data_IF_894944479580
#
_entry.id   IF_894944479580
#
_cell.length_a   1.000
_cell.length_b   1.000
_cell.length_c   1.000
_cell.angle_alpha   90.00
_cell.angle_beta   90.00
_cell.angle_gamma   90.00
#
_symmetry.space_group_name_H-M   'P 1'
#
loop_
_entity.id
_entity.type
_entity.pdbx_description
1 polymer ?
#
# COMPACT_ATOMS: atom_id res chain seq x y z
N UNK A 1 18.71 -27.71 60.64
CA UNK A 1 18.57 -26.84 59.52
C UNK A 1 18.58 -28.00 58.63
N UNK A 2 17.94 -28.20 57.55
CA UNK A 2 17.91 -29.01 56.52
C UNK A 2 18.49 -28.40 55.60
N UNK A 3 19.88 -29.36 54.96
CA UNK A 3 20.53 -28.70 53.70
C UNK A 3 19.66 -28.96 52.52
N UNK A 4 19.28 -27.79 52.10
CA UNK A 4 18.95 -27.93 50.88
C UNK A 4 19.63 -27.85 49.72
N UNK A 5 19.19 -28.87 48.58
CA UNK A 5 20.08 -29.72 47.89
C UNK A 5 20.18 -28.54 46.67
N UNK A 6 21.75 -28.73 46.03
CA UNK A 6 22.07 -27.83 45.41
C UNK A 6 21.43 -27.77 43.86
N UNK A 7 21.50 -29.15 43.75
CA UNK A 7 20.60 -29.56 42.29
C UNK A 7 19.23 -29.18 42.37
N UNK A 8 18.34 -28.86 43.14
CA UNK A 8 17.34 -28.54 43.37
C UNK A 8 17.18 -26.76 42.98
N UNK A 9 17.73 -26.26 43.42
CA UNK A 9 17.73 -25.13 42.53
C UNK A 9 18.52 -24.69 41.49
N UNK A 10 19.02 -25.66 41.09
CA UNK A 10 19.72 -25.24 39.04
C UNK A 10 18.31 -26.26 38.19
N UNK A 11 17.12 -27.58 39.49
CA UNK A 11 16.63 -27.91 38.43
C UNK A 11 15.24 -26.13 38.22
N UNK A 12 15.81 -25.86 39.17
CA UNK A 12 14.46 -24.59 39.15
C UNK A 12 14.63 -23.53 38.66
N UNK A 13 16.12 -23.26 38.31
CA UNK A 13 16.56 -22.07 37.55
C UNK A 13 16.45 -22.55 35.74
N UNK A 14 16.08 -24.23 35.88
CA UNK A 14 16.12 -24.25 34.60
C UNK A 14 14.68 -24.34 34.11
N UNK A 15 13.83 -24.17 35.09
CA UNK A 15 12.59 -24.11 34.54
C UNK A 15 12.00 -22.59 34.39
N UNK A 16 12.51 -21.81 35.48
CA UNK A 16 12.38 -20.22 35.22
C UNK A 16 12.87 -20.08 33.52
N UNK A 17 14.03 -20.12 32.80
CA UNK A 17 14.49 -20.01 31.83
C UNK A 17 13.69 -20.54 30.86
N UNK A 18 13.06 -21.31 30.59
CA UNK A 18 11.88 -21.96 29.45
C UNK A 18 10.44 -20.73 29.44
N UNK A 19 9.99 -19.88 30.50
CA UNK A 19 9.10 -19.48 30.32
C UNK A 19 8.62 -18.15 29.90
N UNK A 20 10.03 -17.68 29.03
CA UNK A 20 10.19 -16.26 28.96
C UNK A 20 10.39 -15.84 27.40
N UNK A 21 9.46 -16.81 26.14
CA UNK A 21 9.77 -15.80 24.81
C UNK A 21 8.03 -16.42 24.79
N UNK A 22 7.41 -15.70 24.92
CA UNK A 22 6.37 -15.44 24.22
C UNK A 22 6.37 -14.25 22.79
N UNK A 23 7.11 -15.03 21.75
CA UNK A 23 6.98 -14.23 20.69
C UNK A 23 5.78 -14.66 20.09
N UNK A 24 4.64 -13.03 19.79
CA UNK A 24 3.73 -12.93 18.81
C UNK A 24 3.91 -12.68 17.45
N UNK A 25 2.88 -13.86 16.66
CA UNK A 25 3.30 -13.94 15.33
C UNK A 25 2.53 -12.43 14.87
N UNK A 26 2.96 -12.32 14.09
CA UNK A 26 2.71 -10.83 13.48
C UNK A 26 1.04 -10.90 13.12
N UNK A 27 0.27 -10.03 12.98
CA UNK A 27 -1.35 -9.78 12.77
C UNK A 27 -1.52 -9.15 11.20
N UNK A 28 -1.84 -9.77 10.23
CA UNK A 28 -2.69 -9.02 9.44
C UNK A 28 -3.97 -8.27 9.81
N UNK A 29 -3.83 -7.29 10.38
CA UNK A 29 -5.15 -6.97 10.80
C UNK A 29 -6.17 -6.02 9.96
N UNK A 30 -5.73 -5.47 8.97
CA UNK A 30 -6.27 -5.09 7.60
C UNK A 30 -5.54 -4.91 7.07
N UNK A 31 -5.54 -5.21 5.54
CA UNK A 31 -4.92 -5.27 4.33
C UNK A 31 -5.83 -4.35 3.20
N UNK A 32 -5.10 -3.38 2.41
CA UNK A 32 -5.84 -3.34 1.16
C UNK A 32 -4.73 -3.52 -0.31
N UNK A 33 -5.85 -4.14 -1.17
CA UNK A 33 -5.70 -4.63 -2.45
C UNK A 33 -6.19 -3.78 -3.74
N UNK A 34 -5.66 -3.42 -4.72
CA UNK A 34 -6.06 -2.38 -5.82
C UNK A 34 -4.89 -3.00 -6.95
N UNK A 35 -5.47 -3.26 -7.39
CA UNK A 35 -5.40 -3.36 -9.24
C UNK A 35 -5.38 -1.76 -9.78
N UNK A 36 -3.95 -1.42 -10.45
CA UNK A 36 -3.64 -0.28 -10.79
C UNK A 36 -3.60 -0.64 -12.44
N UNK A 37 -4.38 0.37 -13.27
CA UNK A 37 -3.91 0.75 -14.80
C UNK A 37 -3.32 2.13 -14.29
N UNK A 38 -1.90 2.09 -14.69
CA UNK A 38 -0.91 3.55 -14.59
C UNK A 38 -0.73 3.75 -15.97
N UNK A 39 -0.97 5.21 -16.72
CA UNK A 39 -0.67 5.06 -17.97
C UNK A 39 0.69 5.35 -17.68
N UNK A 40 1.30 5.60 -18.83
CA UNK A 40 2.62 5.30 -19.25
C UNK A 40 2.79 6.97 -20.25
N UNK A 41 4.42 7.36 -20.04
CA UNK A 41 4.74 7.77 -20.85
C UNK A 41 4.44 8.23 -22.67
N UNK A 42 4.30 6.74 -22.81
CA UNK A 42 3.94 6.20 -24.64
C UNK A 42 2.25 5.91 -24.58
N UNK A 43 1.52 6.70 -23.56
CA UNK A 43 0.01 6.97 -23.37
C UNK A 43 -0.66 5.07 -23.82
N UNK A 44 0.32 4.43 -23.25
CA UNK A 44 0.23 3.14 -23.24
C UNK A 44 -0.22 3.17 -21.33
N UNK A 45 -0.88 1.43 -21.59
CA UNK A 45 -1.46 1.14 -19.74
C UNK A 45 -0.13 0.10 -19.10
N UNK A 46 -0.09 0.35 -18.08
CA UNK A 46 1.00 -0.51 -17.50
C UNK A 46 -0.01 -1.18 -16.18
N UNK A 47 -0.04 -2.27 -16.25
CA UNK A 47 -0.74 -2.95 -15.10
C UNK A 47 0.17 -3.26 -14.10
N UNK A 48 -0.39 -2.60 -12.36
CA UNK A 48 0.28 -3.05 -11.21
C UNK A 48 -0.93 -3.26 -10.12
N UNK A 49 0.10 -3.68 -9.52
CA UNK A 49 -1.22 -4.38 -7.80
C UNK A 49 -0.29 -3.54 -7.10
N UNK A 50 -1.55 -2.94 -6.06
CA UNK A 50 -0.83 -2.64 -4.75
C UNK A 50 -1.52 -3.12 -3.69
N UNK A 51 -0.63 -3.21 -3.03
CA UNK A 51 -0.87 -4.16 -1.91
C UNK A 51 -0.24 -3.65 -0.80
N UNK A 52 -0.64 -2.83 0.32
CA UNK A 52 -0.52 -2.61 1.82
C UNK A 52 -1.19 -3.36 2.79
N UNK A 53 -0.76 -4.03 3.44
CA UNK A 53 -1.07 -4.81 5.10
C UNK A 53 -0.83 -3.57 6.47
N UNK A 54 -1.39 -3.46 7.09
CA UNK A 54 -1.61 -3.06 8.40
C UNK A 54 -0.74 -4.12 9.21
N UNK A 55 0.64 -3.37 9.66
CA UNK A 55 1.47 -4.53 10.20
C UNK A 55 1.93 -3.28 11.68
N UNK A 56 0.85 -4.61 12.37
CA UNK A 56 0.87 -3.92 14.06
C UNK A 56 1.63 -4.97 14.92
N UNK A 57 2.48 -4.42 15.37
CA UNK A 57 3.58 -5.61 15.84
C UNK A 57 3.69 -4.45 17.40
N UNK A 58 4.16 -5.15 18.55
CA UNK A 58 4.21 -4.50 19.82
C UNK A 58 5.40 -3.40 19.71
N UNK A 59 6.60 -4.54 19.20
CA UNK A 59 7.76 -4.07 18.79
C UNK A 59 8.64 -3.15 17.74
N UNK A 60 7.17 -2.63 17.06
CA UNK A 60 7.35 -1.30 15.82
C UNK A 60 7.68 -1.61 14.54
N UNK A 61 8.28 -0.90 13.70
CA UNK A 61 8.63 -1.79 12.08
C UNK A 61 10.01 -1.61 12.11
N UNK A 62 10.75 -2.28 13.13
CA UNK A 62 12.19 -3.09 13.43
C UNK A 62 12.08 -4.53 12.72
N UNK A 63 10.70 -5.19 12.91
CA UNK A 63 10.34 -6.30 12.57
C UNK A 63 9.55 -6.73 11.75
N UNK A 64 9.51 -5.63 10.71
CA UNK A 64 9.19 -6.32 9.33
C UNK A 64 10.58 -6.94 8.76
N UNK A 65 10.03 -8.11 8.08
CA UNK A 65 11.08 -9.00 7.19
C UNK A 65 10.35 -8.66 5.89
N UNK A 66 9.50 -9.08 5.30
CA UNK A 66 8.41 -9.54 3.85
C UNK A 66 6.97 -9.38 4.09
N UNK A 67 6.33 -8.82 3.31
CA UNK A 67 4.95 -9.13 2.32
C UNK A 67 4.97 -9.93 1.56
N UNK A 68 4.72 -10.70 1.13
CA UNK A 68 4.85 -11.69 0.42
C UNK A 68 3.05 -12.07 -0.90
N UNK A 69 3.20 -11.80 -2.01
CA UNK A 69 1.83 -12.18 -2.73
C UNK A 69 2.08 -13.78 -3.48
N UNK A 70 1.08 -14.57 -3.28
CA UNK A 70 1.31 -15.63 -4.19
C UNK A 70 0.35 -15.55 -4.88
N UNK A 71 0.03 -16.25 -6.31
CA UNK A 71 -1.03 -16.93 -6.89
C UNK A 71 -0.73 -18.06 -7.00
N UNK A 72 -2.07 -18.77 -6.33
CA UNK A 72 -2.15 -20.39 -5.55
C UNK A 72 -2.56 -21.20 -6.81
N UNK A 73 -3.02 -20.81 -8.16
CA UNK A 73 -2.92 -21.61 -9.01
C UNK A 73 -1.89 -22.08 -9.75
N UNK A 74 -1.19 -20.85 -10.02
CA UNK A 74 0.41 -20.60 -10.69
C UNK A 74 1.34 -20.73 -10.12
N UNK A 75 1.63 -20.33 -8.63
CA UNK A 75 2.45 -20.29 -8.10
C UNK A 75 3.45 -18.92 -8.18
N UNK A 76 2.96 -18.15 -9.13
CA UNK A 76 3.97 -16.26 -9.45
C UNK A 76 4.13 -16.45 -8.31
N UNK A 77 4.74 -15.42 -7.47
CA UNK A 77 5.01 -14.51 -6.64
C UNK A 77 5.86 -13.68 -6.63
N UNK A 78 4.99 -12.48 -5.83
CA UNK A 78 5.87 -11.20 -5.99
C UNK A 78 6.54 -11.39 -4.01
N UNK A 79 7.49 -10.71 -3.45
CA UNK A 79 8.24 -10.41 -2.42
C UNK A 79 8.92 -8.82 -2.26
N UNK A 80 7.71 -8.51 -1.59
CA UNK A 80 8.20 -7.01 -0.34
C UNK A 80 8.42 -7.21 0.61
N UNK A 81 10.23 -7.01 0.01
CA UNK A 81 10.89 -7.03 1.47
C UNK A 81 11.19 -5.13 1.74
N UNK A 82 12.17 -5.10 2.71
CA UNK A 82 12.10 -3.62 3.22
C UNK A 82 13.24 -2.34 2.09
N UNK A 83 13.80 -3.00 1.60
CA UNK A 83 14.25 -2.20 -0.03
C UNK A 83 13.42 -1.64 -0.99
N UNK A 84 12.31 -2.74 -1.34
CA UNK A 84 11.30 -2.39 -2.46
C UNK A 84 9.57 -1.79 -1.38
N UNK A 85 9.55 -1.60 -0.10
CA UNK A 85 8.03 -1.22 0.37
C UNK A 85 8.40 -0.44 0.58
N UNK A 86 6.88 0.91 0.27
CA UNK A 86 6.87 1.75 0.98
C UNK A 86 6.08 1.38 2.86
N UNK A 87 6.38 2.78 3.50
CA UNK A 87 6.30 2.41 4.63
C UNK A 87 5.08 4.07 5.30
N UNK A 88 3.82 3.68 5.58
CA UNK A 88 3.00 4.93 6.35
C UNK A 88 2.46 4.36 7.64
N UNK A 89 2.72 5.59 8.18
CA UNK A 89 1.74 5.50 9.72
C UNK A 89 0.12 6.36 9.14
N UNK A 90 -0.90 5.56 9.99
CA UNK A 90 -1.94 6.31 9.71
C UNK A 90 -2.10 7.51 10.50
N UNK A 91 -2.47 8.79 9.89
CA UNK A 91 -2.53 9.95 10.81
C UNK A 91 -4.08 9.70 11.12
N UNK A 92 -4.42 9.24 12.28
CA UNK A 92 -5.53 8.92 13.46
C UNK A 92 -5.71 10.59 13.98
N UNK A 93 -6.29 11.24 13.77
CA UNK A 93 -6.57 12.92 14.39
C UNK A 93 -7.67 12.57 15.18
N UNK A 94 -7.89 11.19 15.82
CA UNK A 94 -8.90 11.09 16.94
C UNK A 94 -8.14 10.99 17.90
N UNK A 95 -8.75 11.88 19.60
CA UNK A 95 -8.14 11.88 20.34
C UNK A 95 -6.99 10.57 21.26
N UNK A 96 -7.07 9.77 20.51
CA UNK A 96 -6.79 8.29 21.63
C UNK A 96 -5.08 8.03 20.62
N UNK A 97 -4.44 9.14 20.79
CA UNK A 97 -2.84 9.36 20.40
C UNK A 97 -2.25 8.49 20.17
N UNK A 98 -2.64 6.94 21.15
CA UNK A 98 -1.51 5.68 21.39
C UNK A 98 -1.37 4.82 20.48
N UNK A 99 -2.25 4.56 19.68
CA UNK A 99 -2.32 3.36 18.39
C UNK A 99 -1.57 3.83 17.00
N UNK A 100 -0.54 4.48 16.93
CA UNK A 100 0.35 4.64 15.34
C UNK A 100 0.13 3.40 14.80
N UNK A 101 -0.99 3.51 13.61
CA UNK A 101 -0.69 1.81 12.56
C UNK A 101 -0.10 2.47 11.58
N UNK A 102 0.89 1.34 11.73
CA UNK A 102 2.00 1.30 10.50
C UNK A 102 1.52 0.53 9.04
N UNK A 103 1.49 1.00 7.87
CA UNK A 103 1.08 0.03 6.49
C UNK A 103 2.13 0.04 6.06
N UNK A 104 2.39 -1.45 5.52
CA UNK A 104 3.20 -1.55 5.02
C UNK A 104 3.06 -2.53 3.68
N UNK A 105 3.68 -1.90 2.04
CA UNK A 105 3.65 -2.49 0.84
C UNK A 105 3.99 -1.64 0.13
N UNK A 106 3.46 -1.95 -1.27
CA UNK A 106 4.07 -1.08 -2.29
C UNK A 106 2.80 -1.05 -3.52
N UNK A 107 2.78 0.11 -4.47
CA UNK A 107 1.99 0.24 -5.34
C UNK A 107 2.72 -0.54 -6.74
N UNK A 108 4.22 -0.87 -6.88
CA UNK A 108 4.82 -1.18 -8.00
C UNK A 108 4.85 -2.39 -8.59
N UNK A 109 4.13 -3.34 -7.61
CA UNK A 109 4.31 -4.76 -8.47
C UNK A 109 3.66 -4.67 -9.55
N UNK A 110 4.48 -5.64 -10.37
CA UNK A 110 4.75 -6.20 -11.69
C UNK A 110 3.82 -7.13 -11.99
N UNK A 111 3.02 -7.41 -13.30
CA UNK A 111 2.96 -8.89 -13.62
C UNK A 111 3.99 -9.66 -14.33
N UNK A 112 3.99 -10.82 -14.72
CA UNK A 112 4.97 -11.85 -14.62
C UNK A 112 5.19 -11.68 -16.55
N UNK A 113 3.82 -11.48 -17.16
CA UNK A 113 3.87 -10.69 -18.62
C UNK A 113 2.24 -11.08 -18.43
N UNK A 114 1.74 -10.31 -19.29
CA UNK A 114 0.38 -10.86 -19.88
C UNK A 114 -0.77 -10.37 -18.98
N UNK A 115 -0.56 -9.59 -17.72
CA UNK A 115 -1.26 -9.24 -16.66
C UNK A 115 -1.19 -9.95 -15.30
N UNK A 116 -1.87 -9.83 -14.58
CA UNK A 116 -2.39 -10.43 -13.39
C UNK A 116 -2.91 -11.66 -13.51
N UNK A 117 -2.95 -13.21 -13.62
CA UNK A 117 -3.62 -13.86 -13.26
C UNK A 117 -4.99 -13.48 -12.52
N UNK A 118 -6.15 -13.91 -13.27
CA UNK A 118 -7.40 -13.98 -12.78
C UNK A 118 -7.40 -15.41 -11.74
N UNK A 119 -8.31 -15.48 -10.42
CA UNK A 119 -7.51 -16.55 -9.49
C UNK A 119 -7.34 -15.98 -7.59
N UNK A 120 -7.28 -16.65 -6.92
CA UNK A 120 -7.02 -16.91 -5.38
C UNK A 120 -5.45 -16.48 -5.47
N UNK A 121 -4.82 -15.50 -4.72
CA UNK A 121 -3.85 -14.71 -4.20
C UNK A 121 -3.86 -14.93 -2.41
N UNK A 122 -2.55 -16.05 -2.27
CA UNK A 122 -2.63 -15.47 -0.65
C UNK A 122 -1.35 -14.70 -0.76
N UNK A 123 -1.80 -13.66 0.59
CA UNK A 123 -0.71 -12.45 1.35
C UNK A 123 -0.05 -13.06 2.65
N UNK A 124 1.21 -13.17 2.77
CA UNK A 124 1.52 -13.66 3.37
C UNK A 124 2.99 -12.37 4.37
N UNK A 125 2.14 -11.95 5.33
CA UNK A 125 3.24 -11.22 6.03
C UNK A 125 3.94 -12.08 7.11
N UNK A 126 5.42 -11.86 6.78
CA UNK A 126 6.48 -12.36 7.42
C UNK A 126 7.28 -11.02 8.42
N UNK A 127 7.67 -11.74 9.79
CA UNK A 127 8.29 -11.16 10.50
C UNK A 127 9.65 -11.22 10.93
N UNK A 128 10.51 -10.92 11.40
CA UNK A 128 12.13 -11.30 11.60
C UNK A 128 12.39 -12.73 12.27
N UNK A 129 11.56 -13.05 12.91
CA UNK A 129 11.32 -14.05 13.57
C UNK A 129 10.98 -15.22 12.60
N UNK A 130 10.47 -15.37 11.45
CA UNK A 130 10.40 -15.79 10.92
C UNK A 130 8.33 -16.80 11.19
N UNK A 131 7.85 -15.85 12.09
CA UNK A 131 6.94 -16.29 11.96
C UNK A 131 5.48 -15.38 10.77
N UNK A 132 4.50 -16.00 10.68
CA UNK A 132 3.90 -15.48 9.52
C UNK A 132 2.23 -15.46 9.99
N UNK A 133 1.50 -14.33 9.35
CA UNK A 133 -0.13 -14.43 8.87
C UNK A 133 0.16 -14.94 7.22
N UNK A 134 -1.57 -15.49 7.24
CA UNK A 134 -1.72 -15.17 5.88
C UNK A 134 -3.47 -14.91 5.58
N UNK A 135 -3.62 -14.21 5.00
CA UNK A 135 -4.78 -13.77 4.67
C UNK A 135 -5.15 -14.16 2.76
N UNK A 136 -6.54 -14.35 2.66
CA UNK A 136 -6.26 -14.53 0.75
C UNK A 136 -7.27 -13.70 0.32
N UNK A 137 -7.31 -13.41 -1.09
CA UNK A 137 -7.79 -12.74 -1.85
C UNK A 137 -8.20 -12.74 -3.38
N UNK A 138 -9.11 -12.64 -4.07
CA UNK A 138 -9.39 -12.80 -5.52
C UNK A 138 -8.88 -11.71 -6.01
N UNK A 139 -8.60 -12.12 -7.60
CA UNK A 139 -8.14 -10.81 -8.41
C UNK A 139 -9.72 -11.42 -9.46
N UNK A 140 -10.59 -10.68 -9.51
CA UNK A 140 -11.18 -10.89 -11.08
C UNK A 140 -10.17 -10.91 -12.13
N UNK A 141 -10.50 -10.94 -13.38
CA UNK A 141 -10.19 -10.72 -14.62
C UNK A 141 -10.62 -9.12 -15.12
N UNK A 142 -9.28 -8.32 -15.82
CA UNK A 142 -9.34 -7.30 -15.94
C UNK A 142 -9.91 -7.03 -16.86
N UNK A 143 -10.98 -6.08 -17.21
CA UNK A 143 -11.68 -5.99 -18.84
C UNK A 143 -10.58 -4.93 -19.40
N UNK A 144 -10.41 -5.25 -20.64
CA UNK A 144 -9.47 -4.20 -21.52
C UNK A 144 -10.11 -3.16 -21.99
N UNK A 145 -10.22 -2.57 -20.73
CA UNK A 145 -10.53 -0.77 -20.99
C UNK A 145 -8.99 -0.47 -21.12
N UNK A 146 -8.18 0.21 -22.79
CA UNK A 146 -7.38 0.86 -22.95
C UNK A 146 -6.91 2.05 -22.95
N UNK A 147 -8.19 2.79 -21.88
CA UNK A 147 -8.07 4.46 -22.26
C UNK A 147 -8.50 4.81 -20.28
N UNK A 148 -8.07 5.63 -20.53
CA UNK A 148 -9.02 6.53 -19.40
C UNK A 148 -10.33 7.11 -19.21
N UNK A 149 -11.27 6.98 -18.76
CA UNK A 149 -12.23 7.56 -18.54
C UNK A 149 -12.43 8.64 -17.98
N UNK A 150 -11.40 9.53 -18.08
CA UNK A 150 -11.44 10.89 -17.41
C UNK A 150 -9.94 11.50 -18.62
N UNK A 151 -9.57 12.58 -18.63
CA UNK A 151 -8.85 13.58 -18.69
C UNK A 151 -8.58 14.19 -17.79
N UNK A 152 -7.04 14.70 -17.87
CA UNK A 152 -6.51 15.36 -16.77
C UNK A 152 -5.42 15.90 -17.72
N UNK A 153 -5.76 17.15 -17.71
CA UNK A 153 -4.50 18.51 -17.96
C UNK A 153 -4.23 19.46 -17.26
N UNK A 154 -2.66 19.75 -17.80
CA UNK A 154 -2.05 20.70 -16.93
C UNK A 154 -1.85 21.86 -17.88
N UNK A 155 -2.76 22.88 -17.93
CA UNK A 155 -2.23 24.29 -18.86
C UNK A 155 -1.97 25.42 -17.91
N UNK A 156 -0.35 25.62 -17.89
CA UNK A 156 0.29 27.09 -17.19
C UNK A 156 0.36 26.34 -15.65
N UNK A 157 -0.49 27.69 -15.22
CA UNK A 157 -0.55 26.94 -14.26
C UNK A 157 -1.71 26.41 -13.12
N UNK A 158 -2.58 26.04 -14.11
CA UNK A 158 -4.03 25.26 -13.81
C UNK A 158 -4.18 23.67 -13.92
N UNK A 159 -4.23 22.66 -13.45
CA UNK A 159 -4.84 21.56 -13.50
C UNK A 159 -6.09 21.60 -13.48
N UNK A 160 -7.18 20.59 -14.41
CA UNK A 160 -8.18 20.16 -14.89
C UNK A 160 -8.21 18.71 -14.78
N UNK A 161 -9.51 17.98 -14.19
CA UNK A 161 -10.14 16.64 -14.68
C UNK A 161 -11.11 17.39 -15.11
N UNK A 162 -11.44 16.35 -16.32
CA UNK A 162 -12.47 15.84 -16.65
C UNK A 162 -13.01 14.23 -17.34
N UNK A 163 -14.29 14.32 -16.53
CA UNK A 163 -15.02 13.04 -16.52
C UNK A 163 -15.96 12.69 -18.21
N UNK A 164 -15.90 11.33 -17.97
CA UNK A 164 -16.61 11.08 -18.88
C UNK A 164 -17.60 10.31 -19.08
N UNK A 165 -17.31 9.62 -18.04
CA UNK A 165 -19.05 8.57 -17.27
C UNK A 165 -19.33 9.30 -15.69
N UNK A 166 -20.28 8.26 -15.03
CA UNK A 166 -20.89 8.78 -14.31
C UNK A 166 -20.39 9.23 -12.89
N UNK A 167 -20.00 10.32 -12.07
CA UNK A 167 -19.76 10.24 -11.23
C UNK A 167 -19.91 9.71 -9.85
N UNK A 168 -20.88 9.26 -10.31
CA UNK A 168 -21.22 8.46 -8.55
C UNK A 168 -21.02 7.29 -7.83
N UNK A 169 -20.22 6.85 -8.71
CA UNK A 169 -19.45 5.27 -8.65
C UNK A 169 -17.81 5.34 -8.51
N UNK A 170 -17.18 6.72 -8.71
CA UNK A 170 -15.58 7.26 -8.19
C UNK A 170 -15.07 8.04 -7.67
N UNK A 171 -14.27 7.48 -6.94
CA UNK A 171 -13.31 8.53 -6.38
C UNK A 171 -12.41 9.22 -6.97
N UNK A 172 -11.86 11.04 -7.28
CA UNK A 172 -11.23 11.23 -7.99
C UNK A 172 -9.89 11.96 -6.15
N UNK A 173 -8.35 11.44 -6.88
CA UNK A 173 -7.87 11.69 -6.09
C UNK A 173 -6.65 12.49 -6.80
N UNK A 174 -5.49 13.78 -6.07
CA UNK A 174 -4.48 14.01 -6.66
C UNK A 174 -3.41 13.02 -6.29
N UNK A 175 -1.95 12.93 -6.26
CA UNK A 175 -1.02 12.44 -6.02
C UNK A 175 0.15 13.09 -6.11
N UNK A 176 1.01 13.75 -5.23
CA UNK A 176 1.62 14.64 -5.68
C UNK A 176 2.95 13.77 -5.18
N UNK A 177 4.12 13.54 -6.00
CA UNK A 177 5.09 12.65 -5.83
C UNK A 177 6.52 13.03 -5.56
N UNK A 178 7.50 12.83 -5.02
CA UNK A 178 8.80 13.76 -5.16
C UNK A 178 9.54 13.20 -6.35
N UNK A 179 10.89 13.78 -5.97
CA UNK A 179 12.04 13.37 -6.95
C UNK A 179 12.37 12.10 -7.33
N UNK A 180 11.86 11.41 -6.46
CA UNK A 180 12.05 9.96 -6.70
C UNK A 180 10.63 8.94 -7.24
N UNK A 181 9.73 9.85 -7.53
CA UNK A 181 8.41 9.29 -7.68
C UNK A 181 7.42 8.65 -6.90
N UNK A 182 7.91 8.52 -5.51
CA UNK A 182 7.15 8.51 -4.28
C UNK A 182 6.54 9.26 -3.92
N UNK A 183 4.98 8.67 -3.65
CA UNK A 183 3.87 9.56 -3.15
C UNK A 183 4.40 10.00 -1.96
N UNK A 184 4.26 11.44 -2.10
CA UNK A 184 4.27 12.23 -0.66
C UNK A 184 3.42 13.01 0.26
N UNK A 185 2.19 13.18 -1.10
CA UNK A 185 1.01 13.99 -0.23
C UNK A 185 -0.42 13.08 -1.60
N UNK A 186 -1.47 13.16 -0.89
CA UNK A 186 -2.47 12.67 -1.73
C UNK A 186 -3.81 13.23 -1.17
N UNK A 187 -4.52 14.43 -2.13
CA UNK A 187 -5.35 15.22 -1.95
C UNK A 187 -7.03 14.57 -2.52
N UNK A 188 -7.91 13.96 -1.65
CA UNK A 188 -9.17 13.76 -2.02
C UNK A 188 -9.86 15.20 -3.14
N UNK A 189 -10.41 15.22 -4.67
CA UNK A 189 -11.00 15.63 -5.03
C UNK A 189 -12.59 15.83 -4.40
N UNK A 190 -13.41 16.87 -4.57
CA UNK A 190 -15.02 17.00 -4.16
C UNK A 190 -15.50 16.48 -6.09
N UNK A 191 -16.20 15.98 -6.20
CA UNK A 191 -16.95 15.00 -7.01
C UNK A 191 -18.03 16.10 -7.81
N UNK A 192 -17.02 16.57 -8.78
CA UNK A 192 -17.71 17.73 -10.02
C UNK A 192 -17.64 16.82 -11.49
N UNK A 193 -18.54 17.35 -12.53
CA UNK A 193 -18.60 16.94 -13.88
C UNK A 193 -16.96 17.27 -14.10
N UNK A 194 -16.44 19.07 -14.05
CA UNK A 194 -15.18 19.37 -14.16
C UNK A 194 -14.74 19.85 -12.96
N UNK A 195 -13.52 19.33 -12.58
CA UNK A 195 -12.80 20.10 -10.98
C UNK A 195 -11.27 20.69 -11.29
N UNK A 196 -11.03 21.39 -11.21
CA UNK A 196 -9.90 22.18 -11.41
C UNK A 196 -9.20 22.70 -10.07
N UNK A 197 -7.84 23.24 -9.93
CA UNK A 197 -6.89 24.38 -9.07
C UNK A 197 -6.31 24.57 -9.73
N UNK A 198 -5.23 25.77 -8.78
CA UNK A 198 -4.19 25.83 -9.12
C UNK A 198 -3.17 25.25 -8.42
N UNK A 199 -2.27 25.35 -9.17
CA UNK A 199 -0.79 24.68 -8.80
C UNK A 199 0.35 25.45 -8.38
N UNK A 200 0.48 26.54 -8.01
CA UNK A 200 1.50 27.56 -7.80
C UNK A 200 0.87 27.14 -6.19
N UNK A 201 -0.35 27.24 -5.81
CA UNK A 201 -0.85 26.79 -4.36
C UNK A 201 -0.26 25.23 -4.16
N UNK A 202 -0.91 24.74 -5.04
CA UNK A 202 0.20 23.32 -4.52
C UNK A 202 1.81 23.00 -4.27
N UNK A 203 2.34 24.19 -5.15
CA UNK A 203 3.60 24.26 -5.13
C UNK A 203 4.15 24.90 -3.58
N UNK A 204 3.41 25.85 -3.51
CA UNK A 204 3.90 26.27 -1.71
C UNK A 204 3.01 25.56 -1.09
N UNK A 205 2.61 25.17 -0.83
CA UNK A 205 1.64 24.09 0.13
C UNK A 205 2.86 22.59 0.34
N UNK A 206 2.82 22.23 -1.11
CA UNK A 206 4.28 21.06 -0.93
C UNK A 206 5.26 21.50 -1.86
N UNK A 207 6.22 22.06 -0.87
CA UNK A 207 7.62 22.66 -2.13
C UNK A 207 8.27 21.36 -2.48
N UNK A 208 8.71 19.89 -1.46
CA UNK A 208 9.09 18.66 -1.92
C UNK A 208 8.15 18.17 -3.55
N UNK A 209 7.35 18.34 -4.00
CA UNK A 209 6.51 17.93 -5.17
C UNK A 209 7.50 18.23 -5.88
N UNK A 210 7.77 17.42 -7.11
CA UNK A 210 8.46 17.23 -8.53
C UNK A 210 7.75 16.90 -9.32
N UNK A 211 6.18 16.24 -9.15
CA UNK A 211 5.28 15.13 -9.82
C UNK A 211 4.13 15.17 -9.39
N UNK A 212 3.01 15.85 -10.33
CA UNK A 212 1.72 15.41 -9.96
C UNK A 212 0.93 14.36 -10.90
N UNK A 213 0.08 13.43 -10.03
CA UNK A 213 -0.84 12.47 -10.85
C UNK A 213 -2.22 12.53 -10.17
N UNK A 214 -3.50 12.39 -11.03
CA UNK A 214 -4.68 11.79 -11.24
C UNK A 214 -5.09 10.53 -10.69
N UNK A 215 -5.65 10.02 -10.41
CA UNK A 215 -5.92 8.82 -9.49
C UNK A 215 -7.55 9.11 -9.73
N UNK A 216 -8.12 8.63 -10.23
CA UNK A 216 -9.69 7.37 -10.38
C UNK A 216 -9.98 6.21 -9.98
N UNK A 217 -10.32 6.33 -8.91
CA UNK A 217 -10.96 5.03 -7.76
C UNK A 217 -12.05 4.72 -7.97
N UNK A 218 -12.87 3.40 -8.43
CA UNK A 218 -14.16 2.91 -8.08
C UNK A 218 -14.12 2.47 -6.69
N UNK A 219 -15.65 2.90 -6.97
CA UNK A 219 -16.62 2.54 -5.06
C UNK A 219 -16.18 1.42 -4.40
N UNK A 220 -16.02 0.49 -5.33
CA UNK A 220 -15.16 -1.14 -4.58
C UNK A 220 -13.97 -1.54 -4.52
N UNK A 221 -13.02 -0.05 -4.30
CA UNK A 221 -11.94 -0.30 -4.13
C UNK A 221 -10.61 -1.04 -4.52
N UNK A 222 -11.43 -2.17 -5.02
CA UNK A 222 -10.28 -3.00 -5.71
C UNK A 222 -9.33 -2.42 -7.20
N UNK A 223 -9.61 -1.30 -7.90
CA UNK A 223 -9.29 -1.16 -9.26
C UNK A 223 -9.32 0.63 -9.18
N UNK A 224 -8.36 0.92 -9.71
CA UNK A 224 -7.99 2.40 -10.38
C UNK A 224 -7.45 2.70 -11.28
N UNK A 225 -7.64 3.77 -11.92
CA UNK A 225 -6.84 4.47 -12.89
C UNK A 225 -5.97 5.30 -12.44
N UNK A 226 -4.51 5.92 -12.80
CA UNK A 226 -3.65 6.53 -12.37
C UNK A 226 -2.75 7.24 -14.10
N UNK A 227 -3.33 8.51 -13.85
CA UNK A 227 -2.44 8.81 -14.75
C UNK A 227 -0.66 8.82 -15.12
N UNK A 228 0.02 9.55 -15.98
CA UNK A 228 1.46 9.38 -15.82
C UNK A 228 1.25 10.08 -15.07
N UNK A 229 2.71 10.09 -14.57
CA UNK A 229 3.55 11.45 -13.73
C UNK A 229 3.40 13.05 -14.44
N UNK A 230 3.04 13.77 -14.61
CA UNK A 230 2.97 15.49 -15.29
C UNK A 230 4.02 16.13 -14.37
N UNK A 231 5.10 16.61 -14.90
CA UNK A 231 5.94 17.36 -13.94
C UNK A 231 5.39 18.79 -13.73
N UNK A 232 6.09 19.34 -12.26
CA UNK A 232 5.87 20.44 -11.78
C UNK A 232 6.54 21.71 -12.01
N UNK A 233 7.78 20.88 -12.42
CA UNK A 233 9.08 21.80 -12.25
C UNK A 233 9.81 21.87 -13.19
#
# INVERSE_FOLDING_TARGET
MKKINRSFFIFIAFIFLQINCSFKPPVISEFSIKRLLVETENENFAERLSVFSLYTDEDGKNDYNSVTVIHTESGLSWVLNRNNSSFFISADNTENAGQKKLYAGSNKIAPPSGGFPEGTYSLIAEDLSGNRDIKTFSLNKTEEKRALPFSFNITENTWTVQTYENTELFEFSLILLGADKQPIFTKKLDLSAEMSGNLLQLKEEYGDARYIQCMLEFANNNFAYLTKPYKLY
#
